data_IF_931152577978
#
_entry.id   IF_931152577978
#
_cell.length_a   1.000
_cell.length_b   1.000
_cell.length_c   1.000
_cell.angle_alpha   90.00
_cell.angle_beta   90.00
_cell.angle_gamma   90.00
#
_symmetry.space_group_name_H-M   'P 1'
#
loop_
_entity.id
_entity.type
_entity.pdbx_description
1 polymer ?
2 non-polymer ?
3 non-polymer ?
4 non-polymer ?
5 non-polymer ?
6 non-polymer ?
7 water ?
#
# COMPACT_ATOMS: atom_id res chain seq x y z
N UNK A 29 -31.30 -0.98 -13.00
CA UNK A 29 -29.87 -0.76 -12.80
C UNK A 29 -29.56 -0.76 -11.32
N UNK A 30 -28.45 -1.42 -10.98
CA UNK A 30 -28.01 -1.56 -9.60
C UNK A 30 -26.59 -1.01 -9.49
N UNK A 31 -26.46 0.07 -8.73
CA UNK A 31 -25.18 0.74 -8.51
C UNK A 31 -24.58 0.24 -7.21
N UNK A 32 -23.43 -0.40 -7.35
CA UNK A 32 -22.70 -0.92 -6.20
C UNK A 32 -21.32 -0.28 -6.13
N UNK A 33 -20.99 0.28 -4.97
CA UNK A 33 -19.67 0.86 -4.74
C UNK A 33 -18.77 -0.10 -3.97
N UNK A 34 -17.48 0.02 -4.20
CA UNK A 34 -16.51 -0.83 -3.54
C UNK A 34 -15.21 -0.06 -3.22
N UNK A 35 -14.23 -0.78 -2.69
CA UNK A 35 -12.92 -0.19 -2.42
C UNK A 35 -12.12 -0.10 -3.72
N UNK A 36 -11.05 0.70 -3.69
CA UNK A 36 -10.23 0.96 -4.87
C UNK A 36 -9.06 -0.02 -5.02
N UNK A 37 -8.72 -0.73 -3.95
CA UNK A 37 -7.67 -1.73 -4.04
C UNK A 37 -7.63 -2.57 -2.78
N UNK A 38 -8.21 -3.77 -2.86
CA UNK A 38 -8.23 -4.69 -1.75
C UNK A 38 -8.17 -6.12 -2.31
N UNK A 39 -6.98 -6.53 -2.76
CA UNK A 39 -6.82 -7.85 -3.36
C UNK A 39 -6.95 -8.86 -2.22
N UNK A 40 -7.59 -9.99 -2.47
CA UNK A 40 -8.15 -10.48 -3.73
C UNK A 40 -9.66 -10.25 -3.89
N UNK A 41 -10.21 -9.28 -3.15
CA UNK A 41 -11.64 -8.99 -3.20
C UNK A 41 -12.04 -8.04 -4.35
N UNK A 42 -11.30 -6.94 -4.49
CA UNK A 42 -11.47 -6.05 -5.64
C UNK A 42 -10.11 -5.42 -5.94
N UNK A 43 -9.67 -5.54 -7.17
CA UNK A 43 -8.40 -4.99 -7.60
C UNK A 43 -8.33 -4.99 -9.10
N UNK A 44 -7.38 -4.23 -9.65
CA UNK A 44 -7.20 -4.19 -11.10
C UNK A 44 -6.07 -5.10 -11.52
N UNK A 45 -6.28 -5.88 -12.58
CA UNK A 45 -5.24 -6.76 -13.06
C UNK A 45 -4.34 -6.02 -14.04
N UNK A 46 -3.47 -6.77 -14.71
CA UNK A 46 -2.49 -6.20 -15.63
C UNK A 46 -3.05 -5.49 -16.84
N UNK A 47 -4.32 -5.78 -17.16
CA UNK A 47 -5.03 -5.12 -18.24
C UNK A 47 -5.97 -4.04 -17.72
N UNK A 48 -5.81 -3.72 -16.43
CA UNK A 48 -6.61 -2.69 -15.77
C UNK A 48 -8.08 -3.10 -15.59
N UNK A 49 -8.38 -4.39 -15.75
CA UNK A 49 -9.73 -4.87 -15.54
C UNK A 49 -9.95 -5.12 -14.05
N UNK A 50 -11.14 -4.74 -13.59
CA UNK A 50 -11.52 -4.98 -12.20
C UNK A 50 -11.88 -6.45 -12.02
N UNK A 51 -11.20 -7.07 -11.06
CA UNK A 51 -11.37 -8.48 -10.78
C UNK A 51 -11.40 -8.67 -9.28
N UNK A 52 -11.65 -9.89 -8.86
CA UNK A 52 -11.62 -10.24 -7.45
C UNK A 52 -12.85 -11.00 -7.01
N UNK A 53 -12.79 -11.52 -5.78
CA UNK A 53 -13.88 -12.29 -5.21
C UNK A 53 -15.18 -11.46 -5.14
N UNK A 54 -15.08 -10.22 -4.65
CA UNK A 54 -16.27 -9.38 -4.53
C UNK A 54 -16.83 -9.04 -5.92
N UNK A 55 -15.94 -8.71 -6.83
CA UNK A 55 -16.32 -8.34 -8.19
C UNK A 55 -17.03 -9.52 -8.84
N UNK A 56 -16.42 -10.70 -8.76
CA UNK A 56 -16.97 -11.87 -9.41
C UNK A 56 -18.30 -12.30 -8.79
N UNK A 57 -18.38 -12.27 -7.46
CA UNK A 57 -19.63 -12.62 -6.82
C UNK A 57 -20.72 -11.65 -7.21
N UNK A 58 -20.43 -10.34 -7.14
CA UNK A 58 -21.45 -9.35 -7.46
C UNK A 58 -21.95 -9.48 -8.90
N UNK A 59 -21.02 -9.71 -9.82
CA UNK A 59 -21.35 -9.83 -11.23
C UNK A 59 -22.25 -11.05 -11.44
N UNK A 60 -21.94 -12.18 -10.80
CA UNK A 60 -22.77 -13.38 -10.98
C UNK A 60 -24.13 -13.21 -10.28
N UNK A 61 -24.15 -12.60 -9.10
CA UNK A 61 -25.40 -12.34 -8.40
C UNK A 61 -26.28 -11.50 -9.32
N UNK A 62 -25.69 -10.50 -9.97
CA UNK A 62 -26.48 -9.64 -10.87
C UNK A 62 -27.05 -10.40 -12.04
N UNK A 63 -26.25 -11.27 -12.65
CA UNK A 63 -26.74 -12.05 -13.78
C UNK A 63 -27.85 -12.98 -13.36
N UNK A 64 -27.73 -13.60 -12.19
CA UNK A 64 -28.76 -14.52 -11.71
C UNK A 64 -30.09 -13.78 -11.48
N UNK A 65 -30.02 -12.55 -10.98
CA UNK A 65 -31.20 -11.75 -10.69
C UNK A 65 -31.66 -10.86 -11.84
N UNK A 66 -30.95 -10.93 -12.96
CA UNK A 66 -31.26 -10.11 -14.13
C UNK A 66 -31.20 -8.63 -13.78
N UNK A 67 -30.15 -8.25 -13.05
CA UNK A 67 -29.85 -6.84 -12.77
C UNK A 67 -28.81 -6.30 -13.75
N UNK A 68 -28.94 -5.04 -14.17
CA UNK A 68 -27.87 -4.33 -14.87
C UNK A 68 -26.94 -3.71 -13.83
N UNK A 69 -25.75 -4.26 -13.70
CA UNK A 69 -24.84 -3.87 -12.64
C UNK A 69 -23.90 -2.73 -13.06
N UNK A 70 -23.81 -1.72 -12.21
CA UNK A 70 -22.87 -0.64 -12.42
C UNK A 70 -21.94 -0.55 -11.21
N UNK A 71 -20.73 -1.13 -11.32
CA UNK A 71 -19.73 -1.03 -10.26
C UNK A 71 -18.97 0.29 -10.25
N UNK A 72 -18.66 0.79 -9.07
CA UNK A 72 -17.73 1.90 -8.92
C UNK A 72 -16.75 1.53 -7.80
N UNK A 73 -15.54 2.13 -7.84
CA UNK A 73 -14.45 1.76 -6.96
C UNK A 73 -13.75 2.97 -6.35
N UNK A 74 -14.49 3.80 -5.61
CA UNK A 74 -13.87 5.00 -5.08
C UNK A 74 -12.99 4.78 -3.83
N UNK A 75 -13.18 3.66 -3.12
CA UNK A 75 -12.64 3.52 -1.78
C UNK A 75 -13.75 3.25 -0.78
N UNK A 76 -13.42 2.45 0.24
CA UNK A 76 -14.40 1.98 1.20
C UNK A 76 -15.17 3.13 1.88
N UNK A 77 -14.44 4.09 2.45
CA UNK A 77 -15.08 5.19 3.15
C UNK A 77 -15.99 6.00 2.22
N UNK A 78 -15.52 6.29 1.02
CA UNK A 78 -16.32 7.00 0.02
C UNK A 78 -17.55 6.19 -0.37
N UNK A 79 -17.37 4.88 -0.51
CA UNK A 79 -18.49 3.99 -0.80
C UNK A 79 -19.59 4.12 0.25
N UNK A 80 -19.20 4.15 1.52
CA UNK A 80 -20.18 4.29 2.59
C UNK A 80 -20.89 5.63 2.50
N UNK A 81 -20.14 6.68 2.22
CA UNK A 81 -20.73 8.00 2.07
C UNK A 81 -21.73 8.02 0.91
N UNK A 82 -21.33 7.42 -0.22
CA UNK A 82 -22.22 7.37 -1.37
C UNK A 82 -23.47 6.56 -1.06
N UNK A 83 -23.34 5.50 -0.31
CA UNK A 83 -24.51 4.69 0.03
C UNK A 83 -25.46 5.50 0.92
N UNK A 84 -24.91 6.17 1.91
CA UNK A 84 -25.72 6.98 2.82
C UNK A 84 -26.40 8.15 2.10
N UNK A 85 -25.74 8.68 1.07
CA UNK A 85 -26.27 9.81 0.30
C UNK A 85 -27.24 9.35 -0.80
N UNK A 86 -27.35 8.03 -0.98
CA UNK A 86 -28.25 7.47 -1.96
C UNK A 86 -27.70 7.53 -3.37
N UNK A 87 -26.40 7.78 -3.50
CA UNK A 87 -25.76 7.88 -4.80
C UNK A 87 -25.50 6.47 -5.39
N UNK A 88 -25.40 5.47 -4.50
CA UNK A 88 -25.38 4.08 -4.94
C UNK A 88 -26.40 3.32 -4.11
N UNK A 89 -26.72 2.11 -4.56
CA UNK A 89 -27.73 1.26 -3.95
C UNK A 89 -27.20 0.28 -2.93
N UNK A 90 -25.94 -0.12 -3.06
CA UNK A 90 -25.34 -1.02 -2.11
C UNK A 90 -23.84 -1.01 -2.18
N UNK A 91 -23.23 -1.79 -1.30
CA UNK A 91 -21.79 -1.91 -1.24
C UNK A 91 -21.37 -3.38 -1.11
N UNK A 92 -20.29 -3.72 -1.79
CA UNK A 92 -19.58 -4.97 -1.55
C UNK A 92 -18.11 -4.58 -1.58
N UNK A 93 -17.44 -4.74 -0.45
CA UNK A 93 -16.08 -4.22 -0.28
C UNK A 93 -15.45 -4.81 0.97
N UNK A 94 -15.47 -6.13 1.10
CA UNK A 94 -14.92 -6.76 2.28
C UNK A 94 -15.47 -6.16 3.57
N UNK A 95 -16.79 -5.93 3.61
CA UNK A 95 -17.37 -5.19 4.70
C UNK A 95 -17.82 -6.10 5.84
N UNK A 96 -17.14 -5.99 6.97
CA UNK A 96 -17.46 -6.86 8.09
C UNK A 96 -18.85 -6.53 8.64
N UNK A 97 -19.65 -7.58 8.82
CA UNK A 97 -20.95 -7.46 9.46
C UNK A 97 -20.75 -7.36 10.98
N UNK A 98 -21.25 -6.28 11.58
CA UNK A 98 -21.17 -6.10 13.01
C UNK A 98 -22.49 -5.57 13.51
N UNK A 99 -22.73 -5.79 14.80
CA UNK A 99 -23.95 -5.31 15.42
C UNK A 99 -24.03 -3.80 15.36
N UNK A 100 -22.90 -3.12 15.53
CA UNK A 100 -22.94 -1.67 15.43
C UNK A 100 -23.37 -1.24 14.03
N UNK A 101 -22.86 -1.91 13.01
CA UNK A 101 -23.18 -1.50 11.65
C UNK A 101 -24.65 -1.78 11.31
N UNK A 102 -25.26 -2.75 12.00
CA UNK A 102 -26.66 -3.08 11.76
C UNK A 102 -27.61 -1.98 12.25
N UNK A 103 -27.08 -1.02 13.00
CA UNK A 103 -27.84 0.14 13.40
C UNK A 103 -28.09 1.06 12.20
N UNK A 104 -27.24 0.96 11.18
CA UNK A 104 -27.27 1.86 10.02
C UNK A 104 -27.56 1.15 8.70
N UNK A 105 -27.10 -0.09 8.58
CA UNK A 105 -27.17 -0.86 7.33
C UNK A 105 -27.92 -2.15 7.53
N UNK A 106 -28.49 -2.68 6.45
CA UNK A 106 -28.96 -4.07 6.42
C UNK A 106 -27.95 -4.85 5.59
N UNK A 107 -27.67 -6.07 6.03
CA UNK A 107 -26.70 -6.94 5.39
C UNK A 107 -27.30 -8.23 4.87
N UNK A 108 -26.67 -8.77 3.85
CA UNK A 108 -26.88 -10.14 3.43
C UNK A 108 -26.34 -11.09 4.49
N UNK A 109 -26.66 -12.37 4.34
CA UNK A 109 -25.87 -13.39 5.01
C UNK A 109 -24.43 -13.21 4.60
N UNK A 110 -23.48 -13.53 5.49
CA UNK A 110 -22.10 -13.37 5.04
C UNK A 110 -21.79 -14.25 3.83
N UNK A 111 -21.05 -13.69 2.88
CA UNK A 111 -20.71 -14.43 1.68
C UNK A 111 -19.28 -14.97 1.75
N UNK A 112 -18.54 -14.55 2.74
CA UNK A 112 -17.20 -15.07 2.98
C UNK A 112 -16.86 -14.71 4.41
N UNK A 113 -16.22 -15.62 5.13
CA UNK A 113 -15.75 -15.29 6.49
C UNK A 113 -14.26 -15.45 6.51
N UNK A 114 -13.58 -14.34 6.70
CA UNK A 114 -12.15 -14.33 6.67
C UNK A 114 -11.55 -14.80 8.01
N UNK A 115 -10.23 -14.84 8.09
CA UNK A 115 -9.52 -15.29 9.28
C UNK A 115 -8.12 -14.76 9.19
N UNK A 116 -7.46 -14.64 10.33
CA UNK A 116 -6.08 -14.23 10.43
C UNK A 116 -5.19 -15.44 10.60
N UNK A 117 -3.97 -15.36 10.08
CA UNK A 117 -2.98 -16.35 10.39
C UNK A 117 -1.60 -15.77 10.15
N UNK A 118 -0.56 -16.51 10.51
CA UNK A 118 0.81 -16.05 10.32
C UNK A 118 1.38 -16.69 9.09
N UNK A 119 1.75 -15.85 8.12
CA UNK A 119 2.49 -16.29 6.94
C UNK A 119 3.98 -16.35 7.26
N UNK A 120 4.64 -17.38 6.73
CA UNK A 120 6.08 -17.52 6.83
C UNK A 120 6.62 -17.78 5.43
N UNK A 121 7.94 -17.75 5.25
CA UNK A 121 8.54 -18.21 4.01
C UNK A 121 8.32 -19.71 3.91
N UNK A 122 8.50 -20.29 2.72
CA UNK A 122 8.31 -21.73 2.57
C UNK A 122 9.32 -22.57 3.34
N UNK A 123 10.49 -22.02 3.65
CA UNK A 123 11.52 -22.81 4.31
C UNK A 123 11.46 -22.73 5.83
N UNK A 124 10.57 -21.90 6.35
CA UNK A 124 10.41 -21.78 7.80
C UNK A 124 9.75 -23.04 8.38
N UNK A 125 10.12 -23.38 9.61
CA UNK A 125 9.48 -24.48 10.35
C UNK A 125 8.50 -24.01 11.43
N UNK A 126 8.32 -22.70 11.54
CA UNK A 126 7.38 -22.13 12.50
C UNK A 126 5.95 -22.50 12.15
N UNK A 127 5.20 -22.99 13.13
CA UNK A 127 3.83 -23.42 12.87
C UNK A 127 2.89 -23.26 14.06
N UNK A 128 3.40 -22.74 15.17
CA UNK A 128 2.65 -22.66 16.41
C UNK A 128 2.80 -21.29 17.04
N UNK A 129 1.68 -20.70 17.46
CA UNK A 129 1.69 -19.42 18.14
C UNK A 129 2.57 -19.44 19.39
N UNK A 130 2.69 -20.61 20.02
CA UNK A 130 3.54 -20.76 21.19
C UNK A 130 5.04 -20.88 20.86
N UNK A 131 5.41 -20.75 19.59
CA UNK A 131 6.81 -20.74 19.17
C UNK A 131 7.26 -19.35 18.72
N UNK A 132 6.49 -18.34 19.09
CA UNK A 132 6.76 -16.98 18.66
C UNK A 132 7.54 -16.16 19.69
N UNK A 133 7.80 -16.74 20.84
CA UNK A 133 8.45 -16.03 21.90
C UNK A 133 9.80 -15.53 21.49
N UNK A 134 10.04 -14.25 21.69
CA UNK A 134 11.32 -13.64 21.34
C UNK A 134 11.53 -13.36 19.86
N UNK A 135 10.53 -13.68 19.05
CA UNK A 135 10.62 -13.45 17.61
C UNK A 135 9.86 -12.18 17.22
N UNK A 136 10.18 -11.63 16.05
CA UNK A 136 9.49 -10.46 15.53
C UNK A 136 8.39 -10.90 14.58
N UNK A 137 7.21 -10.33 14.73
CA UNK A 137 6.06 -10.67 13.91
C UNK A 137 5.49 -9.37 13.37
N UNK A 138 5.17 -9.34 12.06
CA UNK A 138 4.69 -8.12 11.43
C UNK A 138 3.21 -8.10 11.20
N UNK A 139 2.69 -6.89 11.03
CA UNK A 139 1.33 -6.68 10.57
C UNK A 139 1.26 -5.32 9.89
N UNK A 140 0.24 -5.15 9.07
CA UNK A 140 0.00 -3.87 8.38
C UNK A 140 -0.68 -2.88 9.31
N UNK A 141 -0.26 -1.63 9.25
CA UNK A 141 -0.82 -0.58 10.08
C UNK A 141 -2.32 -0.45 9.81
N UNK A 142 -3.11 -0.29 10.86
CA UNK A 142 -4.53 -0.03 10.72
C UNK A 142 -5.41 -1.23 10.45
N UNK A 143 -4.91 -2.43 10.72
CA UNK A 143 -5.66 -3.65 10.39
C UNK A 143 -6.03 -4.46 11.63
N UNK A 144 -6.97 -5.38 11.45
CA UNK A 144 -7.33 -6.32 12.50
C UNK A 144 -6.09 -7.14 12.93
N UNK A 145 -5.22 -7.46 11.99
CA UNK A 145 -4.02 -8.22 12.29
C UNK A 145 -3.14 -7.48 13.31
N UNK A 146 -2.94 -6.18 13.09
CA UNK A 146 -2.14 -5.37 13.98
C UNK A 146 -2.78 -5.39 15.37
N UNK A 147 -4.09 -5.23 15.43
CA UNK A 147 -4.79 -5.20 16.71
C UNK A 147 -4.63 -6.55 17.42
N UNK A 148 -4.79 -7.65 16.68
CA UNK A 148 -4.59 -8.96 17.29
C UNK A 148 -3.18 -9.08 17.86
N UNK A 149 -2.17 -8.64 17.13
CA UNK A 149 -0.82 -8.71 17.65
C UNK A 149 -0.68 -7.93 18.96
N UNK A 150 -1.25 -6.73 19.01
CA UNK A 150 -1.21 -5.93 20.24
C UNK A 150 -1.85 -6.68 21.40
N UNK A 151 -3.01 -7.28 21.13
CA UNK A 151 -3.81 -7.89 22.18
C UNK A 151 -3.27 -9.19 22.67
N UNK A 152 -2.40 -9.84 21.92
CA UNK A 152 -1.90 -11.16 22.27
C UNK A 152 -0.40 -11.20 22.53
N UNK A 153 0.21 -10.03 22.64
CA UNK A 153 1.66 -9.93 22.78
C UNK A 153 2.15 -10.48 24.12
N UNK A 154 1.46 -10.12 25.18
CA UNK A 154 1.83 -10.61 26.50
C UNK A 154 1.64 -12.13 26.56
N UNK A 155 0.60 -12.63 25.93
CA UNK A 155 0.33 -14.06 25.88
C UNK A 155 1.45 -14.85 25.20
N UNK A 156 1.93 -14.37 24.04
CA UNK A 156 2.84 -15.17 23.23
C UNK A 156 4.30 -14.67 23.21
N UNK A 157 4.54 -13.43 23.63
CA UNK A 157 5.91 -12.97 23.85
C UNK A 157 6.74 -12.56 22.62
N UNK A 158 6.10 -12.30 21.48
CA UNK A 158 6.82 -11.79 20.32
C UNK A 158 7.02 -10.29 20.45
N UNK A 159 7.85 -9.74 19.57
CA UNK A 159 7.93 -8.32 19.38
C UNK A 159 7.15 -8.01 18.11
N UNK A 160 6.67 -6.78 18.00
CA UNK A 160 5.77 -6.38 16.93
C UNK A 160 6.49 -5.40 16.01
N UNK A 161 6.36 -5.62 14.71
CA UNK A 161 6.77 -4.64 13.70
C UNK A 161 5.55 -4.31 12.85
N UNK A 162 5.43 -3.03 12.50
CA UNK A 162 4.28 -2.52 11.76
C UNK A 162 4.75 -2.03 10.41
N UNK A 163 3.97 -2.36 9.39
CA UNK A 163 4.29 -2.03 8.00
C UNK A 163 3.22 -1.17 7.36
N UNK A 164 3.63 -0.37 6.38
CA UNK A 164 2.72 0.53 5.67
C UNK A 164 1.76 -0.23 4.77
N UNK A 165 2.23 -1.34 4.21
CA UNK A 165 1.47 -2.12 3.25
C UNK A 165 2.04 -3.51 3.10
N UNK A 166 1.36 -4.34 2.33
CA UNK A 166 1.76 -5.72 2.15
C UNK A 166 3.11 -5.91 1.48
N UNK A 167 3.43 -5.12 0.46
CA UNK A 167 4.71 -5.29 -0.22
C UNK A 167 5.83 -5.10 0.79
N UNK A 168 5.68 -4.12 1.68
CA UNK A 168 6.73 -3.89 2.68
C UNK A 168 6.81 -5.00 3.72
N UNK A 169 5.66 -5.43 4.22
CA UNK A 169 5.63 -6.53 5.18
C UNK A 169 6.23 -7.82 4.61
N UNK A 170 5.82 -8.22 3.41
CA UNK A 170 6.33 -9.47 2.85
C UNK A 170 7.82 -9.40 2.50
N UNK A 171 8.30 -8.21 2.11
CA UNK A 171 9.74 -8.04 1.91
C UNK A 171 10.54 -8.24 3.20
N UNK A 172 9.99 -7.75 4.32
CA UNK A 172 10.65 -7.92 5.61
C UNK A 172 10.61 -9.40 6.02
N UNK A 173 9.54 -10.10 5.66
CA UNK A 173 9.46 -11.54 5.90
C UNK A 173 10.52 -12.27 5.07
N UNK A 174 10.64 -11.95 3.79
CA UNK A 174 11.61 -12.66 2.96
C UNK A 174 13.06 -12.35 3.36
N UNK A 175 13.29 -11.18 3.94
CA UNK A 175 14.64 -10.82 4.38
C UNK A 175 14.99 -11.37 5.77
N UNK A 176 14.00 -11.92 6.47
CA UNK A 176 14.21 -12.48 7.79
C UNK A 176 14.11 -11.44 8.90
N UNK A 177 13.74 -10.21 8.57
CA UNK A 177 13.61 -9.18 9.60
C UNK A 177 12.38 -9.37 10.49
N UNK A 178 11.41 -10.12 9.98
CA UNK A 178 10.37 -10.69 10.82
C UNK A 178 10.32 -12.19 10.55
N UNK A 179 9.87 -12.94 11.55
CA UNK A 179 9.80 -14.39 11.45
C UNK A 179 8.45 -14.83 10.92
N UNK A 180 7.48 -13.94 10.98
CA UNK A 180 6.13 -14.24 10.57
C UNK A 180 5.41 -12.95 10.28
N UNK A 181 4.40 -13.03 9.44
CA UNK A 181 3.60 -11.87 9.03
C UNK A 181 2.12 -12.23 9.23
N UNK A 182 1.45 -11.52 10.13
CA UNK A 182 0.03 -11.76 10.41
C UNK A 182 -0.81 -11.01 9.37
N UNK A 183 -1.65 -11.74 8.65
CA UNK A 183 -2.50 -11.14 7.63
C UNK A 183 -3.72 -12.04 7.45
N UNK A 184 -4.64 -11.61 6.60
CA UNK A 184 -5.81 -12.43 6.27
C UNK A 184 -5.47 -13.63 5.41
N UNK A 185 -6.05 -14.78 5.77
CA UNK A 185 -5.94 -15.99 4.96
C UNK A 185 -6.18 -15.76 3.45
N UNK A 186 -7.27 -15.05 3.05
CA UNK A 186 -7.48 -14.87 1.61
C UNK A 186 -6.35 -14.05 0.98
N UNK A 187 -5.79 -13.12 1.72
CA UNK A 187 -4.76 -12.25 1.15
C UNK A 187 -3.47 -13.03 0.96
N UNK A 188 -3.10 -13.81 1.97
CA UNK A 188 -1.92 -14.67 1.87
C UNK A 188 -2.13 -15.71 0.76
N UNK A 189 -3.33 -16.25 0.66
CA UNK A 189 -3.64 -17.29 -0.32
C UNK A 189 -3.43 -16.74 -1.73
N UNK A 190 -3.91 -15.53 -1.96
CA UNK A 190 -3.74 -14.93 -3.27
C UNK A 190 -2.26 -14.67 -3.58
N UNK A 191 -1.52 -14.13 -2.63
CA UNK A 191 -0.09 -13.91 -2.81
C UNK A 191 0.65 -15.22 -3.12
N UNK A 192 0.20 -16.33 -2.51
CA UNK A 192 0.78 -17.63 -2.80
C UNK A 192 0.47 -18.07 -4.24
N UNK A 193 -0.76 -17.81 -4.67
CA UNK A 193 -1.16 -18.10 -6.05
C UNK A 193 -0.33 -17.32 -7.08
N UNK A 194 0.06 -16.10 -6.72
CA UNK A 194 0.94 -15.30 -7.58
C UNK A 194 2.35 -15.86 -7.64
N UNK A 195 2.68 -16.81 -6.77
CA UNK A 195 4.01 -17.41 -6.77
C UNK A 195 4.96 -16.85 -5.73
N UNK A 196 4.46 -16.08 -4.77
CA UNK A 196 5.31 -15.52 -3.73
C UNK A 196 5.76 -16.61 -2.75
N UNK A 197 6.90 -16.38 -2.11
CA UNK A 197 7.52 -17.34 -1.20
C UNK A 197 6.83 -17.30 0.16
N UNK A 198 5.65 -17.91 0.23
CA UNK A 198 4.80 -17.84 1.41
C UNK A 198 4.18 -19.19 1.67
N UNK A 199 4.03 -19.49 2.95
CA UNK A 199 3.28 -20.66 3.43
C UNK A 199 2.41 -20.28 4.63
N UNK A 200 1.40 -21.11 4.87
CA UNK A 200 0.52 -20.95 6.01
C UNK A 200 0.54 -22.26 6.82
N UNK A 201 1.41 -22.30 7.82
CA UNK A 201 1.64 -23.49 8.65
C UNK A 201 0.89 -23.39 9.99
N UNK A 202 0.36 -22.21 10.30
CA UNK A 202 -0.30 -21.98 11.59
C UNK A 202 -1.81 -22.20 11.48
N UNK A 203 -2.45 -22.47 12.61
CA UNK A 203 -3.92 -22.43 12.67
C UNK A 203 -4.42 -21.03 12.41
N UNK A 204 -5.70 -20.93 12.05
CA UNK A 204 -6.28 -19.63 11.80
C UNK A 204 -7.13 -19.12 12.96
N UNK A 205 -7.35 -17.82 12.96
CA UNK A 205 -8.18 -17.15 13.93
C UNK A 205 -9.32 -16.51 13.16
N UNK A 206 -10.52 -17.03 13.31
CA UNK A 206 -11.65 -16.51 12.57
C UNK A 206 -11.87 -15.05 12.90
N UNK A 207 -12.25 -14.28 11.89
CA UNK A 207 -12.63 -12.89 12.08
C UNK A 207 -14.13 -12.91 12.14
N UNK A 208 -14.70 -12.65 13.34
CA UNK A 208 -16.15 -12.75 13.49
C UNK A 208 -16.95 -11.80 12.62
N UNK A 209 -18.15 -12.27 12.25
CA UNK A 209 -19.08 -11.48 11.48
C UNK A 209 -19.16 -11.93 10.03
N UNK A 210 -18.01 -12.04 9.39
CA UNK A 210 -17.96 -12.27 7.94
C UNK A 210 -18.21 -11.01 7.15
N UNK A 211 -17.97 -11.12 5.85
CA UNK A 211 -18.20 -10.00 4.94
C UNK A 211 -19.60 -10.11 4.36
N UNK A 212 -20.25 -8.98 4.23
CA UNK A 212 -21.63 -8.94 3.77
C UNK A 212 -21.83 -7.89 2.71
N UNK A 213 -22.81 -8.14 1.86
CA UNK A 213 -23.36 -7.13 0.96
C UNK A 213 -24.24 -6.21 1.78
N UNK A 214 -24.10 -4.89 1.63
CA UNK A 214 -24.81 -3.95 2.48
C UNK A 214 -25.65 -2.95 1.70
N UNK A 215 -26.81 -2.64 2.27
CA UNK A 215 -27.69 -1.58 1.79
C UNK A 215 -28.06 -0.70 3.00
N UNK A 216 -28.72 0.42 2.75
CA UNK A 216 -29.20 1.23 3.88
C UNK A 216 -30.33 0.53 4.60
N UNK A 217 -30.35 0.65 5.91
CA UNK A 217 -31.33 -0.06 6.71
C UNK A 217 -32.75 0.34 6.31
N UNK A 218 -33.59 -0.68 6.12
CA UNK A 218 -34.99 -0.47 5.80
C UNK A 218 -35.22 -0.23 4.31
N UNK A 219 -34.14 -0.29 3.53
CA UNK A 219 -34.18 0.00 2.10
C UNK A 219 -33.68 -1.19 1.30
N UNK A 220 -34.17 -1.30 0.07
CA UNK A 220 -33.63 -2.26 -0.90
C UNK A 220 -33.54 -3.71 -0.39
N UNK A 221 -34.56 -4.18 0.33
CA UNK A 221 -34.55 -5.57 0.75
C UNK A 221 -34.55 -6.51 -0.45
N UNK A 222 -35.09 -6.04 -1.58
CA UNK A 222 -35.05 -6.84 -2.82
C UNK A 222 -33.63 -7.19 -3.20
N UNK A 223 -32.71 -6.26 -3.02
CA UNK A 223 -31.32 -6.51 -3.38
C UNK A 223 -30.66 -7.50 -2.40
N UNK A 224 -30.92 -7.33 -1.11
CA UNK A 224 -30.38 -8.23 -0.09
C UNK A 224 -30.90 -9.66 -0.31
N UNK A 225 -32.20 -9.78 -0.51
CA UNK A 225 -32.79 -11.09 -0.73
C UNK A 225 -32.28 -11.71 -2.03
N UNK A 226 -32.16 -10.91 -3.08
CA UNK A 226 -31.64 -11.41 -4.34
C UNK A 226 -30.20 -11.86 -4.18
N UNK A 227 -29.43 -11.10 -3.41
CA UNK A 227 -28.04 -11.49 -3.13
C UNK A 227 -28.01 -12.84 -2.37
N UNK A 228 -28.80 -12.95 -1.30
CA UNK A 228 -28.82 -14.19 -0.53
C UNK A 228 -29.23 -15.39 -1.38
N UNK A 229 -30.26 -15.23 -2.18
CA UNK A 229 -30.78 -16.36 -2.94
C UNK A 229 -29.77 -16.78 -4.01
N UNK A 230 -29.16 -15.81 -4.67
CA UNK A 230 -28.19 -16.12 -5.71
C UNK A 230 -26.95 -16.77 -5.10
N UNK A 231 -26.54 -16.27 -3.94
CA UNK A 231 -25.39 -16.86 -3.27
C UNK A 231 -25.65 -18.33 -2.91
N UNK A 232 -26.87 -18.62 -2.44
CA UNK A 232 -27.21 -20.01 -2.13
C UNK A 232 -27.16 -20.89 -3.39
N UNK A 233 -27.65 -20.37 -4.49
CA UNK A 233 -27.62 -21.10 -5.76
C UNK A 233 -26.18 -21.34 -6.20
N UNK A 234 -25.33 -20.34 -6.03
CA UNK A 234 -23.91 -20.44 -6.39
C UNK A 234 -23.18 -21.45 -5.52
N UNK A 235 -23.55 -21.50 -4.24
CA UNK A 235 -22.94 -22.50 -3.37
C UNK A 235 -23.33 -23.88 -3.85
N UNK A 236 -24.62 -24.06 -4.12
CA UNK A 236 -25.16 -25.36 -4.52
C UNK A 236 -24.62 -25.87 -5.85
N UNK A 237 -24.42 -24.98 -6.83
CA UNK A 237 -23.99 -25.42 -8.15
C UNK A 237 -22.48 -25.42 -8.36
N UNK A 238 -21.74 -24.94 -7.36
CA UNK A 238 -20.30 -24.98 -7.40
C UNK A 238 -19.64 -23.67 -7.85
N UNK A 239 -20.43 -22.71 -8.33
CA UNK A 239 -19.87 -21.46 -8.81
C UNK A 239 -19.20 -20.66 -7.70
N UNK A 240 -19.74 -20.73 -6.49
CA UNK A 240 -19.14 -20.05 -5.36
C UNK A 240 -17.71 -20.55 -5.08
N UNK A 241 -17.55 -21.87 -4.95
CA UNK A 241 -16.23 -22.40 -4.65
C UNK A 241 -15.27 -22.18 -5.85
N UNK A 242 -15.79 -22.12 -7.08
CA UNK A 242 -14.94 -21.81 -8.24
C UNK A 242 -14.35 -20.40 -8.13
N UNK A 243 -15.14 -19.45 -7.64
CA UNK A 243 -14.66 -18.08 -7.51
C UNK A 243 -13.53 -18.02 -6.50
N UNK A 244 -13.72 -18.67 -5.36
CA UNK A 244 -12.71 -18.64 -4.34
C UNK A 244 -11.42 -19.28 -4.85
N UNK A 245 -11.56 -20.42 -5.52
CA UNK A 245 -10.39 -21.11 -6.06
C UNK A 245 -9.63 -20.28 -7.10
N UNK A 246 -10.34 -19.46 -7.87
CA UNK A 246 -9.70 -18.62 -8.89
C UNK A 246 -8.64 -17.69 -8.26
N UNK A 247 -8.88 -17.26 -7.04
CA UNK A 247 -7.97 -16.33 -6.34
C UNK A 247 -7.10 -17.04 -5.30
N UNK A 248 -7.04 -18.36 -5.37
CA UNK A 248 -6.12 -19.14 -4.54
C UNK A 248 -6.65 -19.62 -3.20
N UNK A 249 -7.95 -19.44 -2.97
CA UNK A 249 -8.53 -19.77 -1.68
C UNK A 249 -9.08 -21.18 -1.70
N UNK A 250 -8.54 -21.99 -0.81
CA UNK A 250 -8.97 -23.38 -0.62
C UNK A 250 -9.26 -23.62 0.85
N UNK A 251 -9.55 -24.86 1.20
CA UNK A 251 -9.78 -25.28 2.58
C UNK A 251 -10.98 -24.58 3.21
N UNK B 29 33.06 -7.25 -0.87
CA UNK B 29 31.73 -6.94 -1.37
C UNK B 29 31.15 -5.75 -0.61
N UNK B 30 30.52 -4.85 -1.36
CA UNK B 30 29.87 -3.66 -0.81
C UNK B 30 28.36 -3.94 -0.83
N UNK B 31 27.83 -4.13 0.36
CA UNK B 31 26.43 -4.49 0.53
C UNK B 31 25.64 -3.24 0.87
N UNK B 32 24.69 -2.88 0.01
CA UNK B 32 23.86 -1.69 0.23
C UNK B 32 22.39 -2.12 0.32
N UNK B 33 21.70 -1.70 1.37
CA UNK B 33 20.30 -2.02 1.57
C UNK B 33 19.44 -0.85 1.14
N UNK B 34 18.23 -1.16 0.66
CA UNK B 34 17.30 -0.13 0.23
C UNK B 34 15.86 -0.51 0.59
N UNK B 35 14.92 0.35 0.24
CA UNK B 35 13.53 0.05 0.52
C UNK B 35 13.00 -0.98 -0.47
N UNK B 36 11.89 -1.60 -0.12
CA UNK B 36 11.29 -2.63 -0.96
C UNK B 36 10.29 -2.14 -2.01
N UNK B 37 9.79 -0.91 -1.87
CA UNK B 37 8.93 -0.33 -2.89
C UNK B 37 8.75 1.15 -2.63
N UNK B 38 9.47 1.95 -3.40
CA UNK B 38 9.44 3.41 -3.28
C UNK B 38 9.73 4.01 -4.65
N UNK B 39 8.78 3.87 -5.57
CA UNK B 39 8.99 4.43 -6.90
C UNK B 39 8.98 5.96 -6.81
N UNK B 40 9.82 6.63 -7.61
CA UNK B 40 10.75 6.14 -8.62
C UNK B 40 12.16 5.91 -8.12
N UNK B 41 12.34 5.83 -6.80
CA UNK B 41 13.68 5.65 -6.21
C UNK B 41 14.17 4.20 -6.22
N UNK B 42 13.36 3.27 -5.75
CA UNK B 42 13.64 1.84 -5.93
C UNK B 42 12.33 1.11 -6.06
N UNK B 43 12.22 0.30 -7.09
CA UNK B 43 10.98 -0.43 -7.34
C UNK B 43 11.24 -1.49 -8.40
N UNK B 44 10.34 -2.46 -8.49
CA UNK B 44 10.41 -3.48 -9.53
C UNK B 44 9.52 -3.09 -10.68
N UNK B 45 10.01 -3.14 -11.91
CA UNK B 45 9.18 -2.82 -13.07
C UNK B 45 8.31 -4.02 -13.45
N UNK B 46 7.53 -3.86 -14.51
CA UNK B 46 6.60 -4.89 -14.95
C UNK B 46 7.26 -6.24 -15.17
N UNK B 47 8.55 -6.24 -15.43
CA UNK B 47 9.32 -7.46 -15.68
C UNK B 47 10.01 -7.93 -14.40
N UNK B 48 9.68 -7.29 -13.27
CA UNK B 48 10.21 -7.65 -11.95
C UNK B 48 11.68 -7.33 -11.75
N UNK B 49 12.21 -6.41 -12.56
CA UNK B 49 13.60 -5.99 -12.42
C UNK B 49 13.67 -4.81 -11.47
N UNK B 50 14.66 -4.77 -10.59
CA UNK B 50 14.87 -3.61 -9.71
C UNK B 50 15.45 -2.44 -10.48
N UNK B 51 14.71 -1.34 -10.44
CA UNK B 51 15.10 -0.13 -11.13
C UNK B 51 14.82 1.08 -10.24
N UNK B 52 15.18 2.26 -10.73
CA UNK B 52 14.88 3.49 -10.03
C UNK B 52 16.08 4.41 -9.86
N UNK B 53 15.81 5.62 -9.38
CA UNK B 53 16.85 6.63 -9.19
C UNK B 53 17.95 6.17 -8.24
N UNK B 54 17.57 5.64 -7.05
CA UNK B 54 18.56 5.19 -6.08
C UNK B 54 19.35 4.01 -6.62
N UNK B 55 18.65 3.09 -7.27
CA UNK B 55 19.29 1.90 -7.83
C UNK B 55 20.33 2.31 -8.88
N UNK B 56 19.90 3.15 -9.82
CA UNK B 56 20.76 3.61 -10.91
C UNK B 56 21.95 4.41 -10.40
N UNK B 57 21.72 5.28 -9.43
CA UNK B 57 22.80 6.07 -8.88
C UNK B 57 23.81 5.16 -8.17
N UNK B 58 23.31 4.26 -7.34
CA UNK B 58 24.19 3.42 -6.56
C UNK B 58 25.01 2.50 -7.47
N UNK B 59 24.38 1.97 -8.51
CA UNK B 59 25.10 1.12 -9.46
C UNK B 59 26.22 1.85 -10.15
N UNK B 60 25.96 3.08 -10.58
CA UNK B 60 26.99 3.82 -11.29
C UNK B 60 28.10 4.28 -10.33
N UNK B 61 27.73 4.66 -9.11
CA UNK B 61 28.70 4.97 -8.08
C UNK B 61 29.65 3.79 -7.88
N UNK B 62 29.10 2.59 -7.79
CA UNK B 62 29.91 1.38 -7.61
C UNK B 62 30.82 1.17 -8.80
N UNK B 63 30.29 1.37 -10.00
CA UNK B 63 31.06 1.12 -11.22
C UNK B 63 32.24 2.10 -11.30
N UNK B 64 31.95 3.36 -11.02
CA UNK B 64 32.99 4.41 -11.08
C UNK B 64 34.11 4.10 -10.07
N UNK B 65 33.73 3.59 -8.91
CA UNK B 65 34.67 3.28 -7.84
C UNK B 65 35.21 1.86 -7.94
N UNK B 66 34.77 1.13 -8.96
CA UNK B 66 35.19 -0.24 -9.17
C UNK B 66 34.80 -1.10 -7.97
N UNK B 67 33.59 -0.89 -7.48
CA UNK B 67 33.00 -1.72 -6.45
C UNK B 67 32.07 -2.73 -7.13
N UNK B 68 32.11 -3.97 -6.66
CA UNK B 68 31.08 -4.95 -6.99
C UNK B 68 29.88 -4.77 -6.04
N UNK B 69 28.77 -4.38 -6.63
CA UNK B 69 27.61 -3.98 -5.86
C UNK B 69 26.69 -5.16 -5.57
N UNK B 70 26.29 -5.31 -4.32
CA UNK B 70 25.27 -6.27 -3.91
C UNK B 70 24.10 -5.54 -3.26
N UNK B 71 23.04 -5.30 -4.03
CA UNK B 71 21.87 -4.60 -3.52
C UNK B 71 20.94 -5.58 -2.80
N UNK B 72 20.32 -5.10 -1.72
CA UNK B 72 19.23 -5.82 -1.09
C UNK B 72 18.12 -4.84 -0.83
N UNK B 73 16.88 -5.36 -0.78
CA UNK B 73 15.68 -4.53 -0.74
C UNK B 73 14.73 -4.98 0.37
N UNK B 74 15.20 -4.94 1.63
CA UNK B 74 14.38 -5.48 2.73
C UNK B 74 13.35 -4.48 3.26
N UNK B 75 13.46 -3.22 2.87
CA UNK B 75 12.60 -2.17 3.39
C UNK B 75 13.42 -1.23 4.25
N UNK B 76 13.02 0.04 4.31
CA UNK B 76 13.78 1.07 5.00
C UNK B 76 14.11 0.73 6.46
N UNK B 77 13.10 0.33 7.24
CA UNK B 77 13.29 0.02 8.64
C UNK B 77 14.23 -1.16 8.79
N UNK B 78 14.05 -2.19 7.98
CA UNK B 78 14.92 -3.36 7.99
C UNK B 78 16.34 -2.96 7.57
N UNK B 79 16.47 -2.07 6.61
CA UNK B 79 17.78 -1.61 6.17
C UNK B 79 18.55 -0.97 7.31
N UNK B 80 17.86 -0.12 8.08
CA UNK B 80 18.44 0.57 9.23
C UNK B 80 18.91 -0.47 10.24
N UNK B 81 18.03 -1.43 10.55
CA UNK B 81 18.38 -2.52 11.48
C UNK B 81 19.60 -3.27 11.00
N UNK B 82 19.62 -3.61 9.71
CA UNK B 82 20.70 -4.43 9.16
C UNK B 82 22.01 -3.66 9.07
N UNK B 83 21.92 -2.35 8.79
CA UNK B 83 23.09 -1.49 8.78
C UNK B 83 23.67 -1.42 10.18
N UNK B 84 22.80 -1.19 11.16
CA UNK B 84 23.24 -1.07 12.55
C UNK B 84 23.85 -2.37 13.07
N UNK B 85 23.34 -3.50 12.57
CA UNK B 85 23.82 -4.82 12.97
C UNK B 85 25.07 -5.23 12.18
N UNK B 86 25.37 -4.49 11.12
CA UNK B 86 26.58 -4.71 10.34
C UNK B 86 26.45 -5.72 9.23
N UNK B 87 25.22 -6.12 8.93
CA UNK B 87 24.95 -7.07 7.84
C UNK B 87 25.06 -6.42 6.47
N UNK B 88 24.90 -5.11 6.42
CA UNK B 88 25.18 -4.33 5.21
C UNK B 88 26.11 -3.19 5.58
N UNK B 89 26.68 -2.55 4.56
CA UNK B 89 27.69 -1.52 4.76
C UNK B 89 27.13 -0.09 4.70
N UNK B 90 26.01 0.06 4.00
CA UNK B 90 25.37 1.36 3.80
C UNK B 90 23.96 1.24 3.26
N UNK B 91 23.29 2.39 3.20
CA UNK B 91 21.89 2.47 2.82
C UNK B 91 21.72 3.56 1.77
N UNK B 92 20.91 3.27 0.77
CA UNK B 92 20.35 4.30 -0.11
C UNK B 92 18.88 3.94 -0.29
N UNK B 93 18.00 4.83 0.18
CA UNK B 93 16.58 4.49 0.30
C UNK B 93 15.79 5.77 0.57
N UNK B 94 16.02 6.80 -0.23
CA UNK B 94 15.36 8.07 0.01
C UNK B 94 15.49 8.55 1.44
N UNK B 95 16.69 8.47 2.01
CA UNK B 95 16.87 8.71 3.45
C UNK B 95 17.21 10.17 3.71
N UNK B 96 16.32 10.86 4.42
CA UNK B 96 16.49 12.28 4.68
C UNK B 96 17.65 12.51 5.65
N UNK B 97 18.51 13.45 5.29
CA UNK B 97 19.61 13.89 6.14
C UNK B 97 19.07 14.87 7.17
N UNK B 98 19.27 14.57 8.45
CA UNK B 98 18.84 15.46 9.53
C UNK B 98 19.91 15.53 10.60
N UNK B 99 19.87 16.59 11.40
CA UNK B 99 20.81 16.77 12.50
C UNK B 99 20.70 15.62 13.50
N UNK B 100 19.47 15.20 13.78
CA UNK B 100 19.24 14.11 14.72
C UNK B 100 19.91 12.85 14.22
N UNK B 101 19.78 12.59 12.92
CA UNK B 101 20.33 11.34 12.37
C UNK B 101 21.84 11.36 12.34
N UNK B 102 22.44 12.55 12.29
CA UNK B 102 23.89 12.65 12.26
C UNK B 102 24.53 12.26 13.59
N UNK B 103 23.72 12.03 14.61
CA UNK B 103 24.23 11.52 15.89
C UNK B 103 24.56 10.03 15.77
N UNK B 104 23.96 9.38 14.78
CA UNK B 104 24.07 7.92 14.61
C UNK B 104 24.73 7.51 13.28
N UNK B 105 24.55 8.33 12.24
CA UNK B 105 24.98 7.99 10.88
C UNK B 105 25.86 9.07 10.31
N UNK B 106 26.75 8.67 9.40
CA UNK B 106 27.44 9.63 8.53
C UNK B 106 26.79 9.60 7.15
N UNK B 107 26.56 10.78 6.58
CA UNK B 107 25.93 10.90 5.28
C UNK B 107 26.87 11.45 4.21
N UNK B 108 26.61 11.01 2.99
CA UNK B 108 27.13 11.68 1.81
C UNK B 108 26.51 13.07 1.69
N UNK B 109 27.00 13.84 0.74
CA UNK B 109 26.28 15.01 0.27
C UNK B 109 24.95 14.54 -0.26
N UNK B 110 23.93 15.42 -0.24
CA UNK B 110 22.65 14.97 -0.78
C UNK B 110 22.74 14.71 -2.27
N UNK B 111 22.15 13.62 -2.75
CA UNK B 111 22.13 13.31 -4.17
C UNK B 111 20.81 13.69 -4.85
N UNK B 112 19.82 14.08 -4.06
CA UNK B 112 18.54 14.55 -4.57
C UNK B 112 17.86 15.29 -3.45
N UNK B 113 17.23 16.42 -3.74
CA UNK B 113 16.42 17.09 -2.74
C UNK B 113 15.00 17.12 -3.25
N UNK B 114 14.12 16.47 -2.50
CA UNK B 114 12.74 16.34 -2.89
C UNK B 114 11.94 17.55 -2.47
N UNK B 115 10.64 17.48 -2.72
CA UNK B 115 9.73 18.56 -2.45
C UNK B 115 8.34 17.97 -2.44
N UNK B 116 7.41 18.70 -1.80
CA UNK B 116 6.01 18.36 -1.79
C UNK B 116 5.26 19.29 -2.72
N UNK B 117 4.20 18.79 -3.35
CA UNK B 117 3.29 19.66 -4.09
C UNK B 117 1.93 18.97 -4.19
N UNK B 118 0.94 19.68 -4.75
CA UNK B 118 -0.41 19.19 -4.94
C UNK B 118 -0.62 18.67 -6.34
N UNK B 119 -0.90 17.37 -6.44
CA UNK B 119 -1.33 16.80 -7.70
C UNK B 119 -2.82 17.01 -7.88
N UNK B 120 -3.23 17.39 -9.08
CA UNK B 120 -4.64 17.45 -9.44
C UNK B 120 -4.84 16.62 -10.71
N UNK B 121 -6.08 16.45 -11.17
CA UNK B 121 -6.34 15.88 -12.48
C UNK B 121 -5.87 16.89 -13.49
N UNK B 122 -5.74 16.47 -14.74
CA UNK B 122 -5.26 17.38 -15.79
C UNK B 122 -6.31 18.43 -16.11
N UNK B 123 -7.57 18.13 -15.83
CA UNK B 123 -8.70 19.05 -16.12
C UNK B 123 -8.81 20.19 -15.12
N UNK B 124 -8.28 20.00 -13.92
CA UNK B 124 -8.49 20.94 -12.82
C UNK B 124 -7.86 22.29 -13.11
N UNK B 125 -8.52 23.36 -12.67
CA UNK B 125 -7.93 24.68 -12.80
C UNK B 125 -7.39 25.19 -11.49
N UNK B 126 -7.36 24.33 -10.46
CA UNK B 126 -6.75 24.71 -9.19
C UNK B 126 -5.23 24.80 -9.36
N UNK B 127 -4.64 25.89 -8.90
CA UNK B 127 -3.19 26.08 -9.09
C UNK B 127 -2.47 26.86 -8.00
N UNK B 128 -3.17 27.30 -6.99
CA UNK B 128 -2.51 28.01 -5.88
C UNK B 128 -3.09 27.50 -4.60
N UNK B 129 -2.28 27.54 -3.54
CA UNK B 129 -2.67 26.95 -2.27
C UNK B 129 -3.92 27.62 -1.72
N UNK B 130 -4.10 28.89 -2.02
CA UNK B 130 -5.31 29.58 -1.61
C UNK B 130 -6.55 29.03 -2.33
N UNK B 131 -6.38 28.43 -3.50
CA UNK B 131 -7.50 27.84 -4.25
C UNK B 131 -8.12 26.63 -3.53
N UNK B 132 -7.45 26.18 -2.49
CA UNK B 132 -7.87 24.99 -1.74
C UNK B 132 -8.92 25.25 -0.64
N UNK B 133 -9.24 26.51 -0.38
CA UNK B 133 -10.23 26.83 0.63
C UNK B 133 -11.57 26.14 0.36
N UNK B 134 -12.09 25.43 1.36
CA UNK B 134 -13.37 24.73 1.27
C UNK B 134 -13.34 23.41 0.51
N UNK B 135 -12.17 22.99 0.07
CA UNK B 135 -12.04 21.75 -0.69
C UNK B 135 -11.31 20.70 0.12
N UNK B 136 -11.46 19.45 -0.29
CA UNK B 136 -10.84 18.33 0.39
C UNK B 136 -9.51 18.03 -0.31
N UNK B 137 -8.47 17.83 0.50
CA UNK B 137 -7.14 17.54 0.02
C UNK B 137 -6.62 16.28 0.70
N UNK B 138 -6.00 15.39 -0.08
CA UNK B 138 -5.51 14.14 0.41
C UNK B 138 -4.03 14.08 0.74
N UNK B 139 -3.69 13.17 1.65
CA UNK B 139 -2.31 12.80 1.89
C UNK B 139 -2.32 11.38 2.40
N UNK B 140 -1.15 10.76 2.31
CA UNK B 140 -0.94 9.43 2.85
C UNK B 140 -0.68 9.48 4.35
N UNK B 141 -1.27 8.53 5.06
CA UNK B 141 -1.07 8.40 6.49
C UNK B 141 0.40 8.23 6.84
N UNK B 142 0.85 8.96 7.86
CA UNK B 142 2.19 8.79 8.39
C UNK B 142 3.30 9.43 7.58
N UNK B 143 2.98 10.43 6.75
CA UNK B 143 3.97 11.04 5.88
C UNK B 143 4.22 12.52 6.16
N UNK B 144 5.31 13.05 5.61
CA UNK B 144 5.57 14.48 5.64
C UNK B 144 4.44 15.31 5.00
N UNK B 145 3.87 14.80 3.91
CA UNK B 145 2.73 15.43 3.27
C UNK B 145 1.55 15.60 4.26
N UNK B 146 1.26 14.55 5.03
CA UNK B 146 0.15 14.64 6.00
C UNK B 146 0.46 15.75 7.01
N UNK B 147 1.68 15.75 7.51
CA UNK B 147 2.08 16.75 8.51
C UNK B 147 1.98 18.16 7.91
N UNK B 148 2.46 18.35 6.69
CA UNK B 148 2.38 19.67 6.08
C UNK B 148 0.92 20.10 5.97
N UNK B 149 0.04 19.21 5.53
CA UNK B 149 -1.36 19.58 5.40
C UNK B 149 -1.92 19.98 6.76
N UNK B 150 -1.59 19.23 7.81
CA UNK B 150 -2.12 19.58 9.14
C UNK B 150 -1.60 20.94 9.60
N UNK B 151 -0.33 21.19 9.35
CA UNK B 151 0.29 22.46 9.76
C UNK B 151 -0.20 23.68 8.98
N UNK B 152 -0.75 23.46 7.79
CA UNK B 152 -1.15 24.58 6.93
C UNK B 152 -2.66 24.69 6.73
N UNK B 153 -3.42 23.86 7.44
CA UNK B 153 -4.86 23.83 7.32
C UNK B 153 -5.54 25.14 7.73
N UNK B 154 -5.12 25.74 8.84
CA UNK B 154 -5.72 27.01 9.26
C UNK B 154 -5.42 28.11 8.24
N UNK B 155 -4.21 28.10 7.69
CA UNK B 155 -3.82 29.10 6.69
C UNK B 155 -4.67 29.07 5.41
N UNK B 156 -4.93 27.88 4.88
CA UNK B 156 -5.57 27.75 3.58
C UNK B 156 -7.02 27.29 3.59
N UNK B 157 -7.44 26.64 4.67
CA UNK B 157 -8.85 26.34 4.86
C UNK B 157 -9.44 25.15 4.10
N UNK B 158 -8.61 24.20 3.73
CA UNK B 158 -9.08 22.95 3.17
C UNK B 158 -9.49 22.00 4.28
N UNK B 159 -10.13 20.90 3.90
CA UNK B 159 -10.32 19.77 4.80
C UNK B 159 -9.32 18.69 4.35
N UNK B 160 -8.95 17.82 5.27
CA UNK B 160 -7.93 16.80 4.99
C UNK B 160 -8.56 15.42 4.97
N UNK B 161 -8.27 14.65 3.93
CA UNK B 161 -8.60 13.23 3.89
C UNK B 161 -7.29 12.44 3.86
N UNK B 162 -7.20 11.42 4.70
CA UNK B 162 -5.97 10.68 4.87
C UNK B 162 -6.15 9.25 4.38
N UNK B 163 -5.18 8.79 3.59
CA UNK B 163 -5.28 7.51 2.87
C UNK B 163 -4.24 6.52 3.33
N UNK B 164 -4.57 5.23 3.19
CA UNK B 164 -3.68 4.18 3.65
C UNK B 164 -2.42 4.11 2.79
N UNK B 165 -2.54 4.41 1.50
CA UNK B 165 -1.41 4.37 0.59
C UNK B 165 -1.71 5.16 -0.67
N UNK B 166 -0.75 5.19 -1.58
CA UNK B 166 -0.88 5.97 -2.80
C UNK B 166 -2.01 5.54 -3.71
N UNK B 167 -2.21 4.24 -3.88
CA UNK B 167 -3.25 3.79 -4.78
C UNK B 167 -4.61 4.29 -4.29
N UNK B 168 -4.85 4.24 -2.99
CA UNK B 168 -6.12 4.72 -2.48
C UNK B 168 -6.29 6.24 -2.63
N UNK B 169 -5.21 7.00 -2.35
CA UNK B 169 -5.26 8.45 -2.48
C UNK B 169 -5.54 8.85 -3.92
N UNK B 170 -4.79 8.28 -4.84
CA UNK B 170 -4.94 8.67 -6.23
C UNK B 170 -6.30 8.22 -6.83
N UNK B 171 -6.86 7.13 -6.35
CA UNK B 171 -8.22 6.75 -6.70
C UNK B 171 -9.25 7.76 -6.19
N UNK B 172 -9.00 8.33 -5.01
CA UNK B 172 -9.89 9.37 -4.51
C UNK B 172 -9.83 10.61 -5.40
N UNK B 173 -8.63 10.95 -5.86
CA UNK B 173 -8.45 12.08 -6.76
C UNK B 173 -9.21 11.86 -8.08
N UNK B 174 -9.07 10.68 -8.65
CA UNK B 174 -9.73 10.39 -9.92
C UNK B 174 -11.24 10.30 -9.76
N UNK B 175 -11.72 9.91 -8.59
CA UNK B 175 -13.16 9.84 -8.35
C UNK B 175 -13.74 11.19 -7.93
N UNK B 176 -12.88 12.19 -7.72
CA UNK B 176 -13.31 13.53 -7.37
C UNK B 176 -13.65 13.73 -5.91
N UNK B 177 -13.25 12.80 -5.06
CA UNK B 177 -13.53 12.93 -3.63
C UNK B 177 -12.49 13.75 -2.89
N UNK B 178 -11.38 14.06 -3.56
CA UNK B 178 -10.48 15.13 -3.14
C UNK B 178 -10.20 15.96 -4.38
N UNK B 179 -9.95 17.25 -4.17
CA UNK B 179 -9.62 18.19 -5.24
C UNK B 179 -8.14 18.20 -5.57
N UNK B 180 -7.33 17.68 -4.64
CA UNK B 180 -5.90 17.59 -4.83
C UNK B 180 -5.31 16.57 -3.88
N UNK B 181 -4.13 16.07 -4.23
CA UNK B 181 -3.41 15.10 -3.42
C UNK B 181 -1.98 15.57 -3.19
N UNK B 182 -1.60 15.79 -1.93
CA UNK B 182 -0.23 16.20 -1.66
C UNK B 182 0.71 15.01 -1.57
N UNK B 183 1.78 15.05 -2.36
CA UNK B 183 2.77 13.99 -2.35
C UNK B 183 4.09 14.58 -2.83
N UNK B 184 5.11 13.76 -2.90
CA UNK B 184 6.40 14.21 -3.40
C UNK B 184 6.41 14.48 -4.90
N UNK B 185 7.10 15.55 -5.27
CA UNK B 185 7.30 15.87 -6.68
C UNK B 185 7.82 14.68 -7.50
N UNK B 186 8.88 13.99 -7.04
CA UNK B 186 9.37 12.89 -7.90
C UNK B 186 8.37 11.76 -8.06
N UNK B 187 7.55 11.55 -7.04
CA UNK B 187 6.53 10.50 -7.09
C UNK B 187 5.44 10.85 -8.11
N UNK B 188 4.98 12.09 -8.06
CA UNK B 188 3.97 12.58 -9.00
C UNK B 188 4.55 12.61 -10.39
N UNK B 189 5.81 13.02 -10.53
CA UNK B 189 6.44 13.09 -11.85
C UNK B 189 6.48 11.72 -12.50
N UNK B 190 6.89 10.71 -11.75
CA UNK B 190 6.95 9.34 -12.31
C UNK B 190 5.54 8.88 -12.69
N UNK B 191 4.56 9.13 -11.82
CA UNK B 191 3.17 8.79 -12.12
C UNK B 191 2.65 9.46 -13.41
N UNK B 192 3.05 10.71 -13.64
CA UNK B 192 2.72 11.40 -14.89
C UNK B 192 3.41 10.77 -16.10
N UNK B 193 4.65 10.34 -15.93
CA UNK B 193 5.35 9.66 -17.03
C UNK B 193 4.68 8.32 -17.34
N UNK B 194 4.06 7.70 -16.33
CA UNK B 194 3.28 6.48 -16.53
C UNK B 194 1.92 6.70 -17.20
N UNK B 195 1.53 7.96 -17.38
CA UNK B 195 0.27 8.28 -18.01
C UNK B 195 -0.92 8.36 -17.07
N UNK B 196 -0.67 8.58 -15.77
CA UNK B 196 -1.78 8.82 -14.87
C UNK B 196 -2.30 10.22 -15.12
N UNK B 197 -3.59 10.43 -14.87
CA UNK B 197 -4.23 11.72 -15.14
C UNK B 197 -3.86 12.69 -14.03
N UNK B 198 -2.66 13.23 -14.11
CA UNK B 198 -2.12 14.12 -13.07
C UNK B 198 -1.40 15.31 -13.67
N UNK B 199 -1.49 16.43 -12.97
CA UNK B 199 -0.75 17.64 -13.29
C UNK B 199 -0.15 18.22 -12.04
N UNK B 200 0.91 19.00 -12.22
CA UNK B 200 1.52 19.74 -11.11
C UNK B 200 1.45 21.23 -11.41
N UNK B 201 0.34 21.86 -11.02
CA UNK B 201 0.05 23.27 -11.30
C UNK B 201 0.55 24.20 -10.21
N UNK B 202 0.83 23.65 -9.03
CA UNK B 202 1.14 24.44 -7.85
C UNK B 202 2.65 24.62 -7.63
N UNK B 203 3.03 25.66 -6.89
CA UNK B 203 4.41 25.74 -6.38
C UNK B 203 4.78 24.54 -5.53
N UNK B 204 6.07 24.21 -5.52
CA UNK B 204 6.63 23.16 -4.65
C UNK B 204 7.05 23.67 -3.26
N UNK B 205 7.04 22.77 -2.28
CA UNK B 205 7.51 23.02 -0.94
C UNK B 205 8.75 22.16 -0.71
N UNK B 206 9.92 22.78 -0.63
CA UNK B 206 11.13 21.98 -0.52
C UNK B 206 11.13 21.19 0.78
N UNK B 207 11.64 19.96 0.70
CA UNK B 207 11.82 19.12 1.87
C UNK B 207 13.27 19.29 2.35
N UNK B 208 13.48 19.87 3.55
CA UNK B 208 14.84 20.15 4.02
C UNK B 208 15.74 18.92 4.18
N UNK B 209 17.02 19.11 3.93
CA UNK B 209 18.02 18.09 4.17
C UNK B 209 18.48 17.40 2.89
N UNK B 210 17.51 16.95 2.12
CA UNK B 210 17.78 16.13 0.95
C UNK B 210 18.03 14.67 1.32
N UNK B 211 18.09 13.82 0.30
CA UNK B 211 18.36 12.40 0.49
C UNK B 211 19.84 12.12 0.37
N UNK B 212 20.36 11.31 1.28
CA UNK B 212 21.77 10.98 1.27
C UNK B 212 22.03 9.49 1.39
N UNK B 213 23.22 9.12 0.99
CA UNK B 213 23.75 7.78 1.21
C UNK B 213 24.27 7.78 2.64
N UNK B 214 23.95 6.72 3.40
CA UNK B 214 24.29 6.67 4.82
C UNK B 214 25.10 5.45 5.17
N UNK B 215 26.03 5.63 6.11
CA UNK B 215 26.78 4.54 6.72
C UNK B 215 26.73 4.75 8.24
N UNK B 216 27.17 3.77 9.02
CA UNK B 216 27.23 3.98 10.46
C UNK B 216 28.29 5.03 10.79
N UNK B 217 28.00 5.87 11.77
CA UNK B 217 28.91 6.97 12.15
C UNK B 217 30.30 6.46 12.53
N UNK B 218 31.31 7.12 11.99
CA UNK B 218 32.70 6.76 12.25
C UNK B 218 33.13 5.46 11.59
N UNK B 219 32.27 4.93 10.70
CA UNK B 219 32.58 3.69 9.99
C UNK B 219 32.47 3.90 8.48
N UNK B 220 33.19 3.06 7.72
CA UNK B 220 33.07 3.03 6.26
C UNK B 220 33.21 4.39 5.56
N UNK B 221 34.18 5.18 6.01
CA UNK B 221 34.38 6.51 5.46
C UNK B 221 34.70 6.50 3.96
N UNK B 222 35.34 5.44 3.47
CA UNK B 222 35.68 5.38 2.05
C UNK B 222 34.42 5.26 1.18
N UNK B 223 33.36 4.66 1.70
CA UNK B 223 32.12 4.54 0.94
C UNK B 223 31.50 5.91 0.74
N UNK B 224 31.52 6.73 1.80
CA UNK B 224 30.97 8.07 1.73
C UNK B 224 31.82 8.91 0.78
N UNK B 225 33.14 8.82 0.95
CA UNK B 225 34.15 9.46 0.11
C UNK B 225 33.86 9.13 -1.36
N UNK B 226 33.77 7.84 -1.66
CA UNK B 226 33.58 7.39 -3.02
C UNK B 226 32.24 7.83 -3.58
N UNK B 227 31.22 7.83 -2.73
CA UNK B 227 29.91 8.25 -3.19
C UNK B 227 29.92 9.73 -3.60
N UNK B 228 30.48 10.59 -2.75
CA UNK B 228 30.54 12.03 -3.04
C UNK B 228 31.30 12.29 -4.34
N UNK B 229 32.44 11.63 -4.51
CA UNK B 229 33.25 11.88 -5.70
C UNK B 229 32.56 11.40 -6.97
N UNK B 230 31.93 10.25 -6.91
CA UNK B 230 31.25 9.73 -8.08
C UNK B 230 30.03 10.58 -8.41
N UNK B 231 29.30 10.99 -7.36
CA UNK B 231 28.16 11.88 -7.56
C UNK B 231 28.56 13.17 -8.29
N UNK B 232 29.65 13.79 -7.84
CA UNK B 232 30.14 15.02 -8.49
C UNK B 232 30.46 14.77 -9.97
N UNK B 233 31.14 13.68 -10.23
CA UNK B 233 31.48 13.25 -11.59
C UNK B 233 30.22 13.02 -12.42
N UNK B 234 29.24 12.32 -11.85
CA UNK B 234 28.01 12.05 -12.59
C UNK B 234 27.20 13.32 -12.90
N UNK B 235 27.23 14.30 -11.99
CA UNK B 235 26.49 15.53 -12.21
C UNK B 235 27.17 16.30 -13.34
N UNK B 236 28.49 16.28 -13.32
CA UNK B 236 29.29 17.03 -14.28
C UNK B 236 29.27 16.41 -15.68
N UNK B 237 29.11 15.09 -15.77
CA UNK B 237 29.29 14.43 -17.07
C UNK B 237 27.98 14.07 -17.79
N UNK B 238 26.84 14.34 -17.14
CA UNK B 238 25.55 14.18 -17.75
C UNK B 238 24.84 12.89 -17.32
N UNK B 239 25.56 11.99 -16.66
CA UNK B 239 24.98 10.70 -16.29
C UNK B 239 23.91 10.85 -15.21
N UNK B 240 24.12 11.75 -14.26
CA UNK B 240 23.13 11.94 -13.19
C UNK B 240 21.85 12.46 -13.81
N UNK B 241 21.99 13.43 -14.71
CA UNK B 241 20.82 13.94 -15.40
C UNK B 241 20.05 12.88 -16.21
N UNK B 242 20.77 12.00 -16.91
CA UNK B 242 20.13 10.95 -17.71
C UNK B 242 19.30 10.02 -16.79
N UNK B 243 19.81 9.75 -15.60
CA UNK B 243 19.09 8.89 -14.67
C UNK B 243 17.78 9.54 -14.27
N UNK B 244 17.83 10.81 -13.85
CA UNK B 244 16.63 11.52 -13.46
C UNK B 244 15.60 11.55 -14.60
N UNK B 245 16.04 11.83 -15.82
CA UNK B 245 15.11 11.91 -16.94
C UNK B 245 14.41 10.58 -17.22
N UNK B 246 15.12 9.49 -16.94
CA UNK B 246 14.63 8.15 -17.16
C UNK B 246 13.32 7.95 -16.41
N UNK B 247 13.20 8.64 -15.28
CA UNK B 247 12.04 8.49 -14.40
C UNK B 247 11.17 9.74 -14.43
N UNK B 248 11.39 10.62 -15.41
CA UNK B 248 10.50 11.74 -15.66
C UNK B 248 10.73 12.96 -14.80
N UNK B 249 11.92 13.07 -14.20
CA UNK B 249 12.22 14.18 -13.32
C UNK B 249 12.86 15.29 -14.10
N UNK B 250 12.24 16.47 -14.08
CA UNK B 250 12.80 17.62 -14.80
C UNK B 250 13.57 18.47 -13.80
N UNK B 251 14.35 19.43 -14.30
CA UNK B 251 14.88 20.45 -13.42
C UNK B 251 13.70 21.29 -12.90
#
# INVERSE_FOLDING_TARGET
>A
MKKLFFALAMMLATVTAFLVAPSVKAETTVKIASDSSYAPFEFQNGQKKWVGIDVDIMQEVAKINDWKLEMSYPGFDAALQNLKAGQVDGIIAGMTITDERKETFDFSNPYYTSALTIATTKDSKLSDYSDLKGKAVGAKNGTAAQTWLQENQKKYGYTIKTYSDGVHMFAALSSGNIAGAMDEVPVISYAMKQGQDLAMNFPSISLPGGYGFAVMKGKNSTLVDGFNKALAEMKSNGDYDKILKKYGITA
>B
MKKLFFALAMMLATVTAFLVAPSVKAETTVKIASDSSYAPFEFQNGQKKWVGIDVDIMQEVAKINDWKLEMSYPGFDAALQNLKAGQVDGIIAGMTITDERKETFDFSNPYYTSALTIATTKDSKLSDYSDLKGKAVGAKNGTAAQTWLQENQKKYGYTIKTYSDGVHMFAALSSGNIAGAMDEVPVISYAMKQGQDLAMNFPSISLPGGYGFAVMKGKNSTLVDGFNKALAEMKSNGDYDKILKKYGITA
#
